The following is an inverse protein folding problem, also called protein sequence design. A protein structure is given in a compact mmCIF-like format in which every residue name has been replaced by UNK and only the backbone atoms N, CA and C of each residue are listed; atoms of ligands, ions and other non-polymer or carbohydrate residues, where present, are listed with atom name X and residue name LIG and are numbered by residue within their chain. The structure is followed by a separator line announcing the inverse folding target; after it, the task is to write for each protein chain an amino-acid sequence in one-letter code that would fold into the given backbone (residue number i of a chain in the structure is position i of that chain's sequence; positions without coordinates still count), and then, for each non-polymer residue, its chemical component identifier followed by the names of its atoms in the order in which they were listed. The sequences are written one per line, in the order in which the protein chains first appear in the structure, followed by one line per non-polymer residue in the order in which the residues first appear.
data_IF_561595724150
#
_entry.id   IF_561595724150
#
_cell.length_a   1.000
_cell.length_b   1.000
_cell.length_c   1.000
_cell.angle_alpha   90.00
_cell.angle_beta   90.00
_cell.angle_gamma   90.00
#
_symmetry.space_group_name_H-M   'P 1'
#
loop_
_entity.id
_entity.type
_entity.pdbx_description
1 polymer ?
#
# COMPACT_ATOMS: atom_id res chain seq x y z
N UNK A 1 -19.80 17.50 15.78
CA UNK A 1 -18.25 17.45 15.18
C UNK A 1 -17.50 16.83 15.23
N UNK A 2 -17.31 15.46 14.38
CA UNK A 2 -16.96 14.47 15.01
C UNK A 2 -15.74 14.15 14.59
N UNK A 3 -14.86 14.19 15.57
CA UNK A 3 -13.77 13.29 15.36
C UNK A 3 -12.41 13.11 14.24
N UNK A 4 -11.95 14.11 13.38
CA UNK A 4 -11.35 13.16 12.13
C UNK A 4 -10.12 12.39 12.25
N UNK A 5 -9.54 12.63 13.37
CA UNK A 5 -8.27 11.92 13.94
C UNK A 5 -8.86 10.44 14.06
N UNK A 6 -9.55 10.22 14.62
CA UNK A 6 -10.34 9.09 15.41
C UNK A 6 -10.83 8.14 14.17
N UNK A 7 -11.30 8.81 12.88
CA UNK A 7 -12.05 8.49 12.02
C UNK A 7 -10.85 7.65 10.81
N UNK A 8 -9.71 8.48 10.93
CA UNK A 8 -8.34 8.81 10.57
C UNK A 8 -7.85 7.19 10.63
N UNK A 9 -7.52 7.56 12.15
CA UNK A 9 -6.95 5.68 12.84
C UNK A 9 -8.05 4.85 12.50
N UNK A 10 -8.65 4.50 12.93
CA UNK A 10 -9.68 3.57 12.34
C UNK A 10 -10.07 2.98 10.67
N UNK A 11 -9.79 4.33 9.78
CA UNK A 11 -9.68 3.99 8.48
C UNK A 11 -8.62 3.37 8.49
N UNK A 12 -7.23 3.73 9.12
CA UNK A 12 -5.63 3.10 8.85
C UNK A 12 -5.54 1.66 9.31
N UNK A 13 -6.49 1.45 10.84
CA UNK A 13 -6.25 0.11 11.10
C UNK A 13 -7.19 -0.51 10.61
N UNK A 14 -8.42 -0.21 10.05
CA UNK A 14 -9.02 -1.83 8.83
C UNK A 14 -8.15 -1.41 7.84
N UNK A 15 -7.79 -1.07 6.80
CA UNK A 15 -6.42 -0.79 5.61
C UNK A 15 -5.24 -1.78 5.99
N UNK A 16 -4.78 -1.57 7.22
CA UNK A 16 -3.59 -2.30 7.81
C UNK A 16 -4.61 -4.11 7.83
N UNK A 17 -5.26 -4.17 7.96
CA UNK A 17 -5.65 -5.23 8.41
C UNK A 17 -5.98 -6.12 6.84
N UNK A 18 -6.78 -5.50 6.07
CA UNK A 18 -6.99 -5.80 4.71
C UNK A 18 -5.65 -5.74 3.57
N UNK A 19 -4.19 -5.02 4.10
CA UNK A 19 -3.26 -5.57 3.53
C UNK A 19 -2.25 -6.97 3.88
N UNK A 20 -2.80 -6.87 5.63
CA UNK A 20 -2.23 -8.19 6.09
C UNK A 20 -3.28 -9.44 5.68
N UNK A 21 -4.68 -9.27 5.80
CA UNK A 21 -5.15 -10.89 4.92
C UNK A 21 -4.87 -10.94 3.70
N UNK A 22 -4.61 -10.19 2.63
CA UNK A 22 -4.00 -10.28 0.86
C UNK A 22 -2.48 -10.27 0.89
N UNK A 23 -1.78 -9.94 2.00
CA UNK A 23 -0.32 -10.06 1.98
C UNK A 23 0.13 -10.79 3.47
N UNK A 24 0.02 -11.72 3.61
CA UNK A 24 0.25 -12.56 5.37
C UNK A 24 1.84 -11.92 5.24
N UNK A 25 2.27 -12.20 4.94
CA UNK A 25 3.99 -12.12 4.88
C UNK A 25 4.60 -10.91 4.97
N UNK A 26 3.72 -9.67 4.41
CA UNK A 26 3.80 -8.39 4.55
C UNK A 26 4.34 -8.40 5.86
N UNK A 27 5.38 -7.74 6.49
CA UNK A 27 5.31 -7.00 7.30
C UNK A 27 5.16 -5.87 8.29
N UNK A 28 4.28 -5.99 9.73
CA UNK A 28 3.39 -5.39 10.51
C UNK A 28 3.51 -3.93 10.56
N UNK A 29 4.46 -3.48 10.64
CA UNK A 29 5.32 -1.92 10.86
C UNK A 29 4.98 -1.40 8.55
N UNK A 30 4.95 -1.97 8.09
CA UNK A 30 5.17 -2.16 6.63
C UNK A 30 3.92 -1.98 6.28
N UNK A 31 2.78 -2.78 6.59
CA UNK A 31 1.49 -2.75 6.69
C UNK A 31 0.80 -1.41 7.62
N UNK A 32 1.19 -0.57 8.32
CA UNK A 32 0.64 0.79 9.25
C UNK A 32 1.32 1.49 8.22
N UNK A 33 2.40 1.29 7.74
CA UNK A 33 3.15 2.75 7.41
C UNK A 33 2.18 2.91 5.73
N UNK A 34 1.77 2.39 5.01
CA UNK A 34 0.88 1.94 3.93
C UNK A 34 -0.23 2.99 4.43
N UNK A 35 -1.07 1.80 5.38
CA UNK A 35 -2.20 2.32 5.95
C UNK A 35 -2.15 3.89 6.52
N UNK A 36 -1.49 4.66 7.06
CA UNK A 36 -1.53 6.00 7.69
C UNK A 36 -1.06 6.50 6.52
N UNK A 37 -0.26 6.38 5.20
CA UNK A 37 -0.08 6.95 4.13
C UNK A 37 -1.36 7.11 3.22
N UNK A 38 -2.32 6.12 3.16
CA UNK A 38 -3.54 5.96 2.60
C UNK A 38 -4.13 6.74 3.27
N UNK A 39 -4.38 6.52 4.62
CA UNK A 39 -5.34 7.35 5.14
C UNK A 39 -5.18 9.32 5.46
N UNK A 40 -3.98 9.42 5.10
CA UNK A 40 -3.72 10.82 5.07
C UNK A 40 -3.98 11.59 3.90
N UNK A 41 -3.49 10.57 2.49
CA UNK A 41 -4.55 10.86 1.72
C UNK A 41 -5.81 11.22 1.24
N UNK A 42 -6.67 10.14 2.09
CA UNK A 42 -8.08 10.28 1.90
C UNK A 42 -8.59 10.76 2.80
N UNK A 43 -7.96 11.53 3.98
CA UNK A 43 -8.62 12.65 4.98
C UNK A 43 -9.47 13.85 4.38
N UNK A 44 -9.40 14.09 2.52
CA UNK A 44 -9.86 15.51 2.52
C UNK A 44 -11.16 15.25 2.10
N UNK A 45 -11.81 14.15 1.96
CA UNK A 45 -13.14 13.75 0.78
C UNK A 45 -13.57 11.71 1.15
N UNK A 46 -13.77 11.71 2.75
CA UNK A 46 -14.46 10.34 2.81
C UNK A 46 -15.47 10.56 3.46
N UNK A 47 -15.89 10.32 2.52
CA UNK A 47 -17.76 9.51 3.23
C UNK A 47 -17.47 8.60 3.29
N UNK A 48 -18.83 7.87 3.81
CA UNK A 48 -18.97 6.64 4.27
C UNK A 48 -18.84 5.51 3.41
N UNK A 49 -18.80 6.21 1.96
CA UNK A 49 -19.09 5.10 0.68
C UNK A 49 -17.52 5.09 -0.17
N UNK A 50 -16.91 6.55 -0.03
CA UNK A 50 -15.33 6.26 0.22
C UNK A 50 -14.20 5.90 0.70
N UNK A 51 -14.87 5.72 2.06
CA UNK A 51 -13.91 4.70 2.73
C UNK A 51 -14.18 3.21 2.41
N UNK A 52 -15.13 2.79 2.06
CA UNK A 52 -15.53 1.36 1.68
C UNK A 52 -14.75 1.25 0.34
N UNK A 53 -14.75 1.84 -0.55
CA UNK A 53 -14.03 2.11 -1.63
C UNK A 53 -12.63 1.97 -1.84
N UNK A 54 -11.84 2.40 -0.82
CA UNK A 54 -10.72 3.05 -0.48
C UNK A 54 -10.32 1.24 0.12
N UNK A 55 -11.01 0.40 1.03
CA UNK A 55 -10.80 -0.48 1.61
C UNK A 55 -11.43 -1.61 0.72
N UNK A 56 -11.30 -1.66 -0.99
CA UNK A 56 -11.48 -2.37 -2.19
C UNK A 56 -10.06 -3.27 -2.02
N UNK A 57 -10.42 -4.40 -2.60
CA UNK A 57 -9.04 -5.06 -2.73
C UNK A 57 -8.40 -4.51 -3.79
N UNK A 58 -8.73 -3.87 -4.77
CA UNK A 58 -8.41 -3.26 -5.65
C UNK A 58 -7.48 -2.12 -5.29
N UNK A 59 -8.09 -1.26 -4.33
CA UNK A 59 -7.48 -0.09 -4.08
C UNK A 59 -6.33 -0.20 -2.59
N UNK A 60 -6.54 -1.15 -2.24
CA UNK A 60 -5.40 -2.03 -1.07
C UNK A 60 -4.38 -2.19 -1.84
N UNK A 61 -4.09 -3.26 -2.84
CA UNK A 61 -3.27 -3.69 -3.69
C UNK A 61 -2.63 -2.72 -4.44
N UNK A 62 -3.23 -1.97 -5.35
CA UNK A 62 -2.76 -0.43 -5.45
C UNK A 62 -1.80 0.36 -4.96
N UNK A 63 -2.28 0.71 -2.99
CA UNK A 63 -1.47 1.05 -2.38
C UNK A 63 -0.42 0.56 -2.12
N UNK A 64 -0.28 -0.53 -1.84
CA UNK A 64 0.70 -1.75 -1.30
C UNK A 64 1.83 -2.09 -2.57
N UNK A 65 1.27 -1.76 -4.14
CA UNK A 65 2.48 -1.85 -4.96
C UNK A 65 2.50 -0.60 -5.11
N UNK A 66 2.18 0.79 -4.81
CA UNK A 66 2.84 1.57 -4.64
C UNK A 66 3.97 1.86 -3.71
N UNK A 67 3.49 1.72 -2.68
CA UNK A 67 4.50 1.44 -1.10
C UNK A 67 6.16 0.84 -1.83
N UNK A 68 5.81 -0.19 -2.30
CA UNK A 68 6.95 -1.38 -2.59
C UNK A 68 7.78 -0.54 -3.83
N UNK A 69 6.97 0.18 -5.09
CA UNK A 69 7.86 0.72 -6.03
C UNK A 69 8.72 2.23 -5.38
N UNK A 70 7.99 3.18 -4.57
CA UNK A 70 9.11 4.21 -3.72
C UNK A 70 9.76 3.66 -2.94
N UNK A 71 9.57 2.24 -2.21
CA UNK A 71 10.49 2.34 -0.59
C UNK A 71 11.13 1.17 -1.31
N UNK A 72 11.06 -0.04 -2.08
CA UNK A 72 11.69 -0.84 -2.36
C UNK A 72 12.86 -1.35 -3.43
N UNK A 73 12.50 -0.34 -4.38
CA UNK A 73 13.44 0.26 -5.67
C UNK A 73 13.60 1.17 -5.78
N UNK A 74 14.66 1.26 -6.38
CA UNK A 74 15.43 2.73 -6.88
C UNK A 74 14.13 3.29 -7.39
N UNK A 75 13.15 3.34 -7.91
CA UNK A 75 12.20 4.36 -8.38
C UNK A 75 12.45 5.65 -8.36
N UNK A 76 12.80 6.53 -7.14
CA UNK A 76 12.52 7.49 -7.15
C UNK A 76 13.88 8.16 -7.25
N UNK A 77 15.34 7.08 -7.42
CA UNK A 77 16.56 7.60 -8.28
C UNK A 77 16.76 7.57 -9.48
N UNK A 78 15.48 6.86 -10.00
CA UNK A 78 15.52 6.82 -11.65
C UNK A 78 14.84 8.16 -12.14
N UNK A 79 13.84 8.25 -11.28
CA UNK A 79 12.87 9.40 -11.69
C UNK A 79 13.87 10.75 -11.78
N UNK A 80 14.77 10.87 -10.07
CA UNK A 80 15.80 12.34 -10.08
C UNK A 80 17.00 12.29 -11.07
N UNK A 81 17.36 10.61 -12.17
CA UNK A 81 17.95 10.95 -13.17
C UNK A 81 17.58 11.13 -14.28
N UNK A 82 16.56 11.26 -14.35
CA UNK A 82 15.65 11.96 -15.43
C UNK A 82 15.18 10.69 -16.04
N UNK A 83 15.24 9.52 -15.85
CA UNK A 83 14.52 8.24 -16.45
C UNK A 83 12.74 8.90 -16.32
N UNK A 84 12.09 9.02 -17.85
CA UNK A 84 10.93 8.80 -17.75
C UNK A 84 10.11 7.56 -16.86
N UNK A 85 8.76 8.27 -16.34
CA UNK A 85 7.76 7.23 -15.58
C UNK A 85 7.42 5.96 -16.17
N UNK A 86 7.65 6.08 -16.91
CA UNK A 86 6.93 4.91 -18.05
C UNK A 86 8.36 3.60 -18.00
N UNK A 87 9.29 4.30 -18.53
CA UNK A 87 10.72 3.20 -18.48
C UNK A 87 11.38 3.23 -16.74
N UNK A 88 11.31 3.90 -15.93
CA UNK A 88 11.07 3.47 -14.50
C UNK A 88 10.33 2.75 -14.02
N UNK A 89 8.95 2.70 -14.38
CA UNK A 89 8.32 1.31 -14.51
C UNK A 89 8.12 0.04 -14.59
N UNK A 90 8.66 0.11 -16.07
CA UNK A 90 9.19 -1.25 -16.79
C UNK A 90 10.40 -1.84 -16.15
N UNK A 91 11.87 -1.11 -15.88
CA UNK A 91 13.09 -1.26 -14.98
C UNK A 91 12.49 -2.00 -13.83
N UNK A 92 11.49 -1.55 -12.69
CA UNK A 92 11.59 -1.60 -11.31
C UNK A 92 10.18 -3.36 -11.27
N UNK A 93 9.41 -3.22 -12.67
CA UNK A 93 8.37 -4.03 -12.57
C UNK A 93 8.81 -5.51 -11.69
N UNK A 94 9.83 -6.09 -12.28
CA UNK A 94 10.46 -7.72 -11.60
C UNK A 94 10.48 -7.50 -9.98
N UNK A 95 11.18 -6.46 -10.00
CA UNK A 95 11.61 -6.11 -8.43
C UNK A 95 10.19 -6.22 -7.57
N UNK A 96 9.59 -5.18 -7.83
CA UNK A 96 8.04 -5.31 -7.41
C UNK A 96 7.08 -6.42 -7.08
N UNK A 97 7.71 -6.93 -8.15
CA UNK A 97 6.82 -8.22 -7.98
C UNK A 97 7.63 -9.35 -7.38
N UNK A 98 8.18 -9.83 -7.59
CA UNK A 98 9.14 -10.35 -6.34
C UNK A 98 8.83 -10.16 -5.00
N UNK A 99 8.92 -8.57 -4.63
CA UNK A 99 8.51 -8.80 -3.24
C UNK A 99 6.77 -8.68 -2.68
N UNK A 100 6.10 -8.58 -3.68
CA UNK A 100 4.38 -8.79 -3.36
C UNK A 100 4.18 -10.24 -3.70
N UNK A 101 5.09 -11.34 -4.03
CA UNK A 101 4.89 -12.85 -4.61
C UNK A 101 5.40 -13.21 -3.12
N UNK A 102 6.27 -12.66 -2.60
CA UNK A 102 6.99 -13.17 -1.07
C UNK A 102 6.02 -12.59 -0.36
N UNK A 103 5.19 -11.65 0.07
CA UNK A 103 3.85 -11.27 0.91
C UNK A 103 3.29 -12.24 0.82
N UNK A 104 2.81 -12.91 -0.22
CA UNK A 104 1.72 -13.51 -0.84
C UNK A 104 2.06 -14.86 -0.36
N UNK A 105 2.98 -15.52 -0.86
CA UNK A 105 3.35 -17.00 -0.58
C UNK A 105 4.21 -17.12 1.08
N UNK A 106 4.60 -15.89 1.89
CA UNK A 106 4.70 -16.57 2.87
C UNK A 106 3.98 -16.91 4.21
N UNK A 107 2.65 -16.63 4.22
CA UNK A 107 1.47 -17.18 4.68
C UNK A 107 1.02 -18.30 4.21
N UNK A 108 1.47 -19.31 3.35
CA UNK A 108 1.17 -20.09 2.74
C UNK A 108 2.58 -21.57 3.15
N UNK A 109 3.08 -21.07 3.86
CA UNK A 109 4.18 -21.64 4.44
C UNK A 109 4.28 -22.33 6.11
N UNK A 110 2.67 -21.83 6.48
CA UNK A 110 2.54 -22.62 7.53
C UNK A 110 1.06 -23.35 7.67
N UNK A 111 1.67 -24.32 6.93
CA UNK A 111 0.55 -25.78 6.90
C UNK A 111 0.97 -27.06 6.70
#
# INVERSE_FOLDING_TARGET
RGDRAAEDERFAAAFAAEILRLFPGCPADRALAIAAHASARGSGRVGRSSAGRALSEGAVISAVVAAVRHVDTPYDQLLMSGVSRYEARRRIAPAVESVLRAWQDAGADVG
#
